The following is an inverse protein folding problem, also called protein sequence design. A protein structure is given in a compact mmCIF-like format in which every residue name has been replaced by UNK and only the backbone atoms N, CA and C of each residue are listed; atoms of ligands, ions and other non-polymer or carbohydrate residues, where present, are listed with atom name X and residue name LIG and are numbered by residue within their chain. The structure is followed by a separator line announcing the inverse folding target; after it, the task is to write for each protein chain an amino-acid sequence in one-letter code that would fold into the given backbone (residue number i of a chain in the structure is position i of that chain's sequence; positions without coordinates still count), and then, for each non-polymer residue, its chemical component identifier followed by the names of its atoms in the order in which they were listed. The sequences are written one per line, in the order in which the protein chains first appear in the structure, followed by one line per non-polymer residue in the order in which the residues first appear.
data_IF_562992318206
#
_entry.id   IF_562992318206
#
_cell.length_a   1.000
_cell.length_b   1.000
_cell.length_c   1.000
_cell.angle_alpha   90.00
_cell.angle_beta   90.00
_cell.angle_gamma   90.00
#
_symmetry.space_group_name_H-M   'P 1'
#
loop_
_entity.id
_entity.type
_entity.pdbx_description
1 polymer ?
#
# COMPACT_ATOMS: atom_id res chain seq x y z
N UNK A 1 -23.08 -33.64 -19.46
CA UNK A 1 -22.02 -33.18 -19.14
C UNK A 1 -21.15 -32.68 -20.06
N UNK A 2 -21.81 -32.47 -21.61
CA UNK A 2 -21.00 -31.21 -22.74
C UNK A 2 -21.19 -30.32 -22.73
N UNK A 3 -22.52 -29.72 -22.00
CA UNK A 3 -23.31 -28.25 -21.77
C UNK A 3 -22.31 -27.29 -20.94
N UNK A 4 -21.77 -28.17 -19.70
CA UNK A 4 -21.42 -27.92 -18.41
C UNK A 4 -20.20 -27.18 -18.24
N UNK A 5 -18.86 -27.53 -19.07
CA UNK A 5 -17.98 -27.17 -19.76
C UNK A 5 -17.86 -25.72 -20.78
N UNK A 6 -18.91 -25.91 -21.41
CA UNK A 6 -19.07 -24.94 -22.32
C UNK A 6 -19.21 -23.78 -21.63
N UNK A 7 -20.44 -23.81 -20.29
CA UNK A 7 -20.65 -22.96 -19.87
C UNK A 7 -19.47 -22.41 -18.72
N UNK A 8 -18.84 -23.49 -18.04
CA UNK A 8 -17.37 -22.76 -17.61
C UNK A 8 -16.28 -22.03 -18.47
N UNK A 9 -16.10 -22.71 -19.59
CA UNK A 9 -15.58 -21.40 -20.70
C UNK A 9 -15.75 -20.21 -21.20
N UNK A 10 -17.52 -19.99 -21.20
CA UNK A 10 -18.29 -18.59 -21.02
C UNK A 10 -18.09 -18.20 -20.05
N UNK A 11 -18.23 -18.50 -18.88
CA UNK A 11 -17.62 -17.75 -17.48
C UNK A 11 -16.45 -17.38 -17.34
N UNK A 12 -15.66 -18.02 -17.88
CA UNK A 12 -13.97 -17.64 -17.97
C UNK A 12 -14.01 -16.88 -18.88
N UNK A 13 -14.66 -16.69 -20.05
CA UNK A 13 -14.20 -15.47 -20.72
C UNK A 13 -15.72 -13.93 -20.57
N UNK A 14 -15.75 -13.69 -19.38
CA UNK A 14 -16.49 -12.51 -19.12
C UNK A 14 -14.99 -11.92 -18.21
N UNK A 15 -14.71 -10.54 -18.69
CA UNK A 15 -13.70 -9.79 -18.20
C UNK A 15 -11.87 -10.69 -17.80
N UNK A 16 -11.67 -10.95 -18.82
CA UNK A 16 -10.11 -10.36 -18.64
C UNK A 16 -10.10 -8.82 -18.81
N UNK A 17 -9.41 -8.36 -17.57
CA UNK A 17 -9.05 -7.08 -17.80
C UNK A 17 -8.73 -7.22 -19.15
N UNK A 18 -9.46 -5.91 -19.78
CA UNK A 18 -8.49 -5.88 -21.22
C UNK A 18 -6.57 -4.79 -21.19
N UNK A 19 -6.14 -5.11 -20.19
CA UNK A 19 -4.79 -4.82 -20.29
C UNK A 19 -4.47 -4.16 -21.36
N UNK A 20 -4.70 -4.27 -22.62
CA UNK A 20 -3.72 -4.01 -23.55
C UNK A 20 -4.86 -2.12 -24.13
N UNK A 21 -6.19 -2.23 -23.51
CA UNK A 21 -6.84 -1.14 -23.70
C UNK A 21 -6.13 -0.27 -22.71
N UNK A 22 -6.38 -0.21 -21.32
CA UNK A 22 -5.54 -0.04 -20.19
C UNK A 22 -4.43 0.78 -20.33
N UNK A 23 -3.41 -0.41 -21.08
CA UNK A 23 -1.84 0.02 -21.91
C UNK A 23 -1.98 1.74 -22.67
N UNK A 24 -2.42 1.05 -23.78
CA UNK A 24 -3.03 2.03 -24.71
C UNK A 24 -3.55 3.53 -24.26
N UNK A 25 -4.47 3.38 -22.93
CA UNK A 25 -4.92 4.84 -22.31
C UNK A 25 -4.17 5.18 -21.56
N UNK A 26 -3.17 4.53 -20.58
CA UNK A 26 -2.07 5.35 -20.08
C UNK A 26 -0.92 6.03 -21.11
N UNK A 27 -0.40 5.16 -22.26
CA UNK A 27 0.37 5.91 -23.31
C UNK A 27 -0.02 6.82 -23.39
N UNK A 28 -1.60 7.23 -23.69
CA UNK A 28 -1.91 8.15 -24.24
C UNK A 28 -1.86 9.05 -23.01
N UNK A 29 -1.81 9.42 -22.32
CA UNK A 29 -1.90 10.01 -21.07
C UNK A 29 -0.59 10.31 -20.63
N UNK A 30 0.41 9.46 -20.61
CA UNK A 30 1.84 9.84 -20.64
C UNK A 30 1.83 10.92 -21.89
N UNK A 31 1.45 11.04 -22.83
CA UNK A 31 1.79 11.90 -24.08
C UNK A 31 1.21 13.12 -23.49
N UNK A 32 0.15 13.21 -22.88
CA UNK A 32 -0.37 14.77 -22.59
C UNK A 32 1.15 15.66 -21.78
N UNK A 33 1.45 16.32 -21.93
CA UNK A 33 2.26 17.16 -21.21
C UNK A 33 1.17 18.15 -19.95
N UNK A 34 0.46 18.57 -20.28
CA UNK A 34 -0.41 19.09 -19.05
C UNK A 34 -0.89 18.30 -17.87
N UNK A 35 -1.14 16.82 -18.58
CA UNK A 35 -1.22 15.57 -17.41
C UNK A 35 -0.24 15.31 -16.60
N UNK A 36 1.07 15.50 -17.54
CA UNK A 36 1.90 14.99 -16.55
C UNK A 36 3.01 16.24 -15.56
N UNK A 37 2.46 17.51 -16.23
CA UNK A 37 2.56 18.47 -14.77
C UNK A 37 1.98 18.80 -14.04
N UNK A 38 0.40 18.61 -14.16
CA UNK A 38 -0.25 18.57 -13.05
C UNK A 38 -0.28 17.06 -11.88
N UNK A 39 0.38 16.24 -12.83
CA UNK A 39 0.38 14.90 -11.78
C UNK A 39 2.05 14.97 -11.28
N UNK A 40 2.51 15.82 -11.63
CA UNK A 40 4.24 15.47 -11.25
C UNK A 40 3.65 16.80 -10.02
N UNK A 41 2.86 17.86 -10.11
CA UNK A 41 2.78 19.09 -9.06
C UNK A 41 1.56 18.58 -7.99
N UNK A 42 0.77 17.55 -8.28
CA UNK A 42 0.27 16.43 -7.43
C UNK A 42 1.34 15.92 -6.66
N UNK A 43 1.86 15.31 -7.81
CA UNK A 43 2.76 13.99 -6.43
C UNK A 43 3.92 14.58 -5.86
N UNK A 44 4.49 15.31 -6.36
CA UNK A 44 5.30 16.61 -4.90
C UNK A 44 4.73 17.35 -4.30
N UNK A 45 3.40 17.70 -4.23
CA UNK A 45 2.89 18.10 -3.13
C UNK A 45 2.52 16.96 -1.85
N UNK A 46 1.88 15.98 -2.64
CA UNK A 46 1.62 14.75 -1.78
C UNK A 46 3.00 14.49 -0.96
N UNK A 47 3.73 13.67 -1.87
CA UNK A 47 5.01 13.45 -0.99
C UNK A 47 5.78 14.21 -0.38
N UNK A 48 5.45 15.25 -0.58
CA UNK A 48 6.24 16.32 0.60
C UNK A 48 5.40 16.91 1.56
N UNK A 49 4.54 15.99 1.89
CA UNK A 49 3.42 16.72 3.11
C UNK A 49 4.12 15.41 4.05
N UNK A 50 4.64 16.09 5.51
CA UNK A 50 5.09 15.57 6.63
C UNK A 50 4.38 14.24 6.92
N UNK A 51 3.62 13.80 7.02
CA UNK A 51 2.83 12.85 7.13
C UNK A 51 2.09 11.90 6.06
N UNK A 52 2.67 11.94 4.90
CA UNK A 52 2.56 11.12 3.85
C UNK A 52 3.59 9.66 4.26
N UNK A 53 4.89 10.01 4.07
CA UNK A 53 5.29 8.99 4.27
C UNK A 53 5.33 7.78 5.70
N UNK A 54 5.05 8.85 6.68
CA UNK A 54 5.35 8.14 7.88
C UNK A 54 4.03 8.26 8.55
N UNK A 55 3.21 8.53 7.83
CA UNK A 55 1.98 8.67 8.71
C UNK A 55 1.53 9.79 9.88
N UNK A 56 0.54 10.13 10.22
CA UNK A 56 0.12 10.95 11.33
C UNK A 56 1.44 10.16 12.83
N UNK A 57 1.89 11.74 13.77
CA UNK A 57 2.69 11.19 14.56
C UNK A 57 1.90 10.30 15.66
N UNK A 58 1.86 9.20 15.60
CA UNK A 58 1.66 8.74 16.85
C UNK A 58 1.30 9.09 17.96
N UNK A 59 0.13 8.55 18.98
CA UNK A 59 0.19 9.10 20.16
C UNK A 59 1.33 8.19 21.24
N UNK A 60 1.41 8.76 22.24
CA UNK A 60 2.56 8.78 22.83
C UNK A 60 2.39 7.23 23.74
N UNK A 61 3.25 6.63 23.52
CA UNK A 61 3.29 5.08 23.72
C UNK A 61 2.77 4.90 24.91
N UNK A 62 1.82 4.18 25.60
CA UNK A 62 0.98 4.06 26.75
C UNK A 62 1.83 3.67 27.74
N UNK A 63 3.18 2.72 27.93
CA UNK A 63 3.79 2.64 29.13
C UNK A 63 5.06 4.08 29.13
N UNK A 64 5.43 4.15 30.59
CA UNK A 64 5.93 5.19 30.78
C UNK A 64 7.74 4.24 30.53
N UNK A 65 8.06 4.56 28.95
CA UNK A 65 9.55 4.31 28.34
C UNK A 65 10.64 5.03 29.18
N UNK A 66 11.10 4.61 30.20
CA UNK A 66 12.00 4.92 30.90
C UNK A 66 13.62 4.99 29.71
N UNK A 67 13.60 4.91 28.64
CA UNK A 67 14.90 5.03 27.49
C UNK A 67 14.92 6.67 27.16
N UNK A 68 16.45 6.70 27.34
CA UNK A 68 17.29 7.38 26.80
C UNK A 68 18.19 7.29 25.36
N UNK A 69 17.39 7.87 24.56
CA UNK A 69 17.47 7.59 22.97
C UNK A 69 19.48 7.45 23.24
N UNK A 70 20.02 6.30 23.23
CA UNK A 70 21.35 6.01 23.09
C UNK A 70 21.84 6.18 21.51
N UNK A 71 22.65 7.37 21.16
CA UNK A 71 22.91 7.45 19.81
C UNK A 71 24.25 6.63 19.44
N UNK A 72 24.61 5.83 20.29
CA UNK A 72 25.39 4.34 20.26
C UNK A 72 25.09 3.74 18.76
N UNK A 73 25.40 4.08 17.87
CA UNK A 73 24.97 3.52 15.94
C UNK A 73 25.55 2.11 16.53
N UNK A 74 24.27 0.84 16.79
CA UNK A 74 24.85 -0.63 16.65
C UNK A 74 25.34 -0.70 15.35
N UNK A 75 26.47 -1.58 15.85
CA UNK A 75 26.85 -2.26 14.38
C UNK A 75 27.16 -3.49 14.29
N UNK A 76 26.13 -4.21 14.56
CA UNK A 76 25.70 -5.60 14.46
C UNK A 76 24.32 -5.91 14.81
N UNK A 77 23.93 -6.99 14.15
CA UNK A 77 22.34 -7.28 14.75
C UNK A 77 22.05 -7.80 15.83
N UNK A 78 23.13 -8.48 16.71
CA UNK A 78 22.79 -9.18 17.81
C UNK A 78 22.79 -7.96 18.83
N UNK A 79 23.11 -6.96 18.62
CA UNK A 79 23.08 -6.01 19.96
C UNK A 79 21.76 -4.42 19.03
N UNK A 80 21.16 -4.63 18.10
CA UNK A 80 20.21 -4.32 17.65
C UNK A 80 19.06 -4.13 18.40
N UNK A 81 18.16 -2.84 18.79
CA UNK A 81 17.05 -3.04 19.96
C UNK A 81 16.38 -2.13 18.65
N UNK A 82 15.08 -2.46 19.11
CA UNK A 82 13.49 -2.28 18.71
C UNK A 82 13.24 -0.37 18.04
N UNK A 83 14.11 0.42 19.74
CA UNK A 83 14.21 1.99 19.56
C UNK A 83 15.92 2.56 18.65
N UNK A 84 16.61 1.55 18.33
CA UNK A 84 17.44 1.75 17.63
C UNK A 84 16.82 2.03 15.41
N UNK A 85 15.79 1.47 15.42
CA UNK A 85 15.11 1.16 14.83
C UNK A 85 14.01 2.50 13.96
N UNK A 86 14.37 2.93 12.90
CA UNK A 86 13.99 4.62 12.68
C UNK A 86 12.60 4.68 11.78
N UNK A 87 12.72 3.69 11.42
CA UNK A 87 11.37 3.65 10.14
C UNK A 87 11.71 1.69 9.69
N UNK A 88 10.18 1.16 9.42
CA UNK A 88 10.03 -0.17 8.75
C UNK A 88 9.16 0.30 8.03
N UNK A 89 9.62 -0.38 6.57
CA UNK A 89 8.83 0.04 5.57
C UNK A 89 8.67 -1.85 4.82
N UNK A 90 7.84 -2.13 3.80
CA UNK A 90 7.85 -3.17 3.01
C UNK A 90 7.21 -2.62 1.50
N UNK A 91 7.72 -4.00 0.96
CA UNK A 91 7.45 -4.18 -0.69
C UNK A 91 6.69 -5.28 -1.03
N UNK A 92 5.77 -5.03 -1.71
CA UNK A 92 4.83 -6.18 -2.24
C UNK A 92 3.95 -5.74 -2.94
N UNK A 93 3.06 -6.71 -3.58
CA UNK A 93 2.41 -7.00 -4.46
C UNK A 93 0.71 -6.34 -3.73
N UNK A 94 0.01 -6.23 -4.80
CA UNK A 94 -1.73 -6.01 -4.58
C UNK A 94 -1.73 -6.64 -3.58
N UNK A 95 -1.62 -8.30 -3.14
CA UNK A 95 -2.13 -8.86 -2.13
C UNK A 95 -1.72 -8.31 -0.32
N UNK A 96 -0.10 -7.64 -1.15
CA UNK A 96 0.61 -7.05 0.12
C UNK A 96 0.01 -6.11 0.85
N UNK A 97 -0.77 -5.21 0.09
CA UNK A 97 -1.72 -4.13 0.09
C UNK A 97 -2.38 -4.21 0.49
N UNK A 98 -3.61 -5.36 0.77
CA UNK A 98 -4.80 -5.58 1.66
C UNK A 98 -6.15 -5.28 0.47
N UNK A 99 -5.56 -5.78 -1.20
CA UNK A 99 -6.47 -5.23 -1.63
C UNK A 99 -8.13 -5.55 -1.48
N UNK A 100 -8.64 -4.71 -1.65
CA UNK A 100 -10.41 -5.46 -1.34
C UNK A 100 -10.48 -5.88 -0.05
N UNK A 101 -9.45 -5.55 1.44
CA UNK A 101 -9.92 -6.37 2.18
C UNK A 101 -11.04 -5.83 2.94
N UNK A 102 -11.41 -4.56 2.94
CA UNK A 102 -13.15 -4.20 3.14
C UNK A 102 -14.09 -3.84 2.26
N UNK A 103 -14.01 -4.81 1.44
CA UNK A 103 -14.38 -4.47 0.15
C UNK A 103 -16.09 -5.34 0.72
N UNK A 104 -17.43 -4.26 0.73
CA UNK A 104 -18.39 -4.76 0.54
C UNK A 104 -19.11 -5.16 -0.55
N UNK A 105 -18.43 -4.42 -1.57
CA UNK A 105 -19.35 -4.36 -3.00
C UNK A 105 -18.04 -4.42 -4.18
N UNK A 106 -18.54 -4.95 -5.25
CA UNK A 106 -17.75 -5.73 -5.98
C UNK A 106 -16.82 -4.15 -6.68
N UNK A 107 -16.93 -3.24 -6.71
CA UNK A 107 -16.17 -2.10 -6.79
C UNK A 107 -15.30 -1.62 -5.69
N UNK A 108 -15.61 -2.10 -5.00
CA UNK A 108 -14.74 -1.96 -3.24
C UNK A 108 -13.57 -3.06 -3.51
N UNK A 109 -13.85 -3.89 -4.42
CA UNK A 109 -12.36 -5.04 -4.73
C UNK A 109 -10.85 -4.50 -5.23
N UNK A 110 -10.93 -3.27 -6.33
CA UNK A 110 -10.05 -2.22 -6.60
C UNK A 110 -9.16 -1.08 -5.85
N UNK A 111 -10.15 -1.12 -4.34
CA UNK A 111 -9.20 -0.47 -3.13
C UNK A 111 -8.01 -0.76 -2.86
N UNK A 112 -7.29 -0.65 -2.28
CA UNK A 112 -6.18 -1.21 -1.51
C UNK A 112 -6.37 -0.52 0.04
N UNK A 113 -6.08 -1.38 0.69
CA UNK A 113 -6.24 -1.12 2.36
C UNK A 113 -5.12 -1.44 2.92
N UNK A 114 -4.15 -0.84 2.64
CA UNK A 114 -2.62 -1.41 3.10
C UNK A 114 -2.03 -1.16 4.71
N UNK A 115 -2.76 -0.31 5.54
CA UNK A 115 -2.88 -0.48 6.88
C UNK A 115 -3.66 -1.66 7.67
N UNK A 116 -4.26 -2.45 6.66
CA UNK A 116 -5.12 -3.77 7.25
C UNK A 116 -4.77 -5.06 6.59
N UNK A 117 -3.13 -4.72 5.94
CA UNK A 117 -2.25 -5.86 5.58
C UNK A 117 -2.01 -6.93 6.91
N UNK A 118 -1.98 -8.20 6.80
CA UNK A 118 -1.14 -8.72 7.69
C UNK A 118 0.10 -8.60 7.97
N UNK A 119 0.84 -8.10 6.33
CA UNK A 119 2.56 -8.26 6.09
C UNK A 119 3.24 -7.14 6.38
N UNK A 120 1.73 -6.00 6.09
CA UNK A 120 2.76 -4.51 5.95
C UNK A 120 1.86 -3.58 6.61
N UNK A 121 0.62 -3.82 7.07
CA UNK A 121 -0.31 -2.62 7.47
C UNK A 121 0.26 -2.58 8.92
N UNK A 122 -0.64 -1.69 9.30
CA UNK A 122 -0.51 -0.60 11.17
C UNK A 122 -1.41 -0.15 11.35
N UNK A 123 -2.37 -0.05 10.58
CA UNK A 123 -3.51 0.90 10.84
C UNK A 123 -4.11 0.86 12.04
N UNK A 124 -4.87 1.31 13.13
CA UNK A 124 -4.93 1.66 14.36
C UNK A 124 -3.47 1.74 15.60
N UNK A 125 -4.14 2.06 16.60
CA UNK A 125 -3.18 2.44 17.74
C UNK A 125 -2.32 0.61 18.41
N UNK A 126 -1.81 0.99 19.19
CA UNK A 126 -1.34 -0.26 19.80
C UNK A 126 -2.12 -0.89 20.58
N UNK A 127 -2.24 -1.99 20.30
CA UNK A 127 -3.72 -3.03 21.04
C UNK A 127 -3.81 -2.56 22.36
N UNK A 128 -5.59 -2.31 22.39
CA UNK A 128 -5.87 -2.33 24.14
C UNK A 128 -5.94 -3.94 24.39
#
# INVERSE_FOLDING_TARGET
MKSFVIFIFLIININSLKLDEYISSVEELIQDANFLEEYTKWSLKLFSTKDYIYGKQFDKFPCQINFKRQFNETITVHKLRPNDIQCVGAIGDSLTAGLGAHALTPVGLFTENRGVSWAVGGDYHFEE
#
